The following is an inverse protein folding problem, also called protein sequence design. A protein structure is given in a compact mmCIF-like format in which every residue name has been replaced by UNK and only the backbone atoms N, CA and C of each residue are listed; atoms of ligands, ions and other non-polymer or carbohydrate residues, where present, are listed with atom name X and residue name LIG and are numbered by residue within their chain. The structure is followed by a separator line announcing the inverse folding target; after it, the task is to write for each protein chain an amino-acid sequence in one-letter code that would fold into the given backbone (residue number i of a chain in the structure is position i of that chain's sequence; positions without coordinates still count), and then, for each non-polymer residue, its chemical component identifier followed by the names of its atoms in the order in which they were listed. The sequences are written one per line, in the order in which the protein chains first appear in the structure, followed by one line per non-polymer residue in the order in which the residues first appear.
data_IF_307413727447
#
_entry.id   IF_307413727447
#
_cell.length_a   1.000
_cell.length_b   1.000
_cell.length_c   1.000
_cell.angle_alpha   90.00
_cell.angle_beta   90.00
_cell.angle_gamma   90.00
#
_symmetry.space_group_name_H-M   'P 1'
#
loop_
_entity.id
_entity.type
_entity.pdbx_description
1 polymer ?
#
# COMPACT_ATOMS: atom_id res chain seq x y z
N UNK A 1 -39.05 -33.42 -33.11
CA UNK A 1 -37.54 -32.74 -32.76
C UNK A 1 -37.44 -31.47 -32.57
N UNK A 2 -37.93 -30.60 -33.95
CA UNK A 2 -38.22 -28.73 -33.52
C UNK A 2 -38.90 -28.54 -31.93
N UNK A 3 -39.73 -29.24 -31.58
CA UNK A 3 -39.85 -28.49 -30.07
C UNK A 3 -38.99 -28.59 -28.93
N UNK A 4 -38.40 -29.87 -29.24
CA UNK A 4 -37.53 -30.38 -28.00
C UNK A 4 -36.16 -28.92 -28.26
N UNK A 5 -35.65 -29.04 -29.02
CA UNK A 5 -34.97 -28.05 -29.60
C UNK A 5 -35.23 -26.38 -28.99
N UNK A 6 -36.68 -25.81 -28.87
CA UNK A 6 -37.11 -24.53 -28.10
C UNK A 6 -37.15 -24.87 -26.84
N UNK A 7 -37.24 -25.71 -26.03
CA UNK A 7 -37.95 -26.02 -25.10
C UNK A 7 -35.76 -26.11 -24.32
N UNK A 8 -35.19 -26.72 -24.68
CA UNK A 8 -33.69 -26.52 -24.13
C UNK A 8 -33.06 -25.24 -24.41
N UNK A 9 -33.42 -24.26 -25.78
CA UNK A 9 -32.65 -23.19 -25.77
C UNK A 9 -33.36 -22.21 -24.89
N UNK A 10 -34.95 -22.10 -24.60
CA UNK A 10 -34.96 -21.69 -23.85
C UNK A 10 -34.80 -21.94 -21.99
N UNK A 11 -34.39 -22.79 -21.70
CA UNK A 11 -34.09 -23.44 -20.82
C UNK A 11 -32.73 -22.82 -20.18
N UNK A 12 -31.66 -22.62 -21.53
CA UNK A 12 -30.22 -22.03 -21.47
C UNK A 12 -29.93 -20.50 -21.46
N UNK A 13 -31.51 -19.95 -22.08
CA UNK A 13 -31.36 -18.35 -21.90
C UNK A 13 -31.84 -18.17 -20.24
N UNK A 14 -32.56 -18.64 -20.14
CA UNK A 14 -33.18 -18.53 -18.52
C UNK A 14 -32.11 -18.77 -17.34
N UNK A 15 -31.17 -19.99 -17.76
CA UNK A 15 -30.00 -20.31 -16.73
C UNK A 15 -29.06 -19.51 -16.59
N UNK A 16 -28.78 -19.22 -17.99
CA UNK A 16 -27.50 -18.15 -17.93
C UNK A 16 -27.90 -16.72 -17.72
N UNK A 17 -28.96 -16.02 -18.07
CA UNK A 17 -29.82 -15.25 -17.50
C UNK A 17 -29.56 -14.85 -16.05
N UNK A 18 -30.55 -15.96 -14.79
CA UNK A 18 -30.11 -15.86 -13.85
C UNK A 18 -28.77 -16.59 -12.96
N UNK A 19 -28.38 -17.06 -13.76
CA UNK A 19 -26.86 -17.27 -13.74
C UNK A 19 -25.78 -16.16 -13.48
N UNK A 20 -26.20 -15.45 -14.59
CA UNK A 20 -25.07 -14.24 -14.42
C UNK A 20 -25.66 -13.07 -13.47
N UNK A 21 -26.97 -12.88 -13.33
CA UNK A 21 -27.48 -11.71 -12.89
C UNK A 21 -27.32 -11.93 -10.95
N UNK A 22 -27.65 -13.39 -10.38
CA UNK A 22 -27.16 -14.17 -9.35
C UNK A 22 -25.50 -13.70 -9.33
N UNK A 23 -24.95 -14.37 -10.28
CA UNK A 23 -23.44 -14.39 -10.01
C UNK A 23 -22.84 -12.95 -9.81
N UNK A 24 -23.29 -12.19 -10.57
CA UNK A 24 -22.95 -10.96 -10.70
C UNK A 24 -23.27 -9.92 -9.59
N UNK A 25 -24.36 -10.29 -8.55
CA UNK A 25 -24.84 -9.67 -7.73
C UNK A 25 -23.86 -9.89 -6.17
N UNK A 26 -23.97 -11.40 -6.31
CA UNK A 26 -23.74 -12.47 -5.03
C UNK A 26 -22.41 -11.82 -4.75
N UNK A 27 -21.42 -11.77 -6.33
CA UNK A 27 -20.01 -11.23 -5.65
C UNK A 27 -19.67 -10.07 -5.82
N UNK A 28 -19.35 -9.49 -4.67
CA UNK A 28 -18.93 -8.29 -5.11
C UNK A 28 -17.78 -8.05 -5.95
N UNK A 29 -18.71 -6.96 -6.87
CA UNK A 29 -17.66 -6.20 -7.97
C UNK A 29 -16.38 -6.05 -7.39
N UNK A 30 -15.19 -6.55 -7.79
CA UNK A 30 -14.02 -6.05 -7.69
C UNK A 30 -13.86 -4.49 -8.41
N UNK A 31 -14.64 -3.29 -8.15
CA UNK A 31 -15.19 -2.04 -8.68
C UNK A 31 -14.73 -1.02 -7.81
N UNK A 32 -14.37 -1.28 -6.11
CA UNK A 32 -13.53 -0.83 -5.37
C UNK A 32 -12.24 -0.69 -6.20
N UNK A 33 -11.86 -0.10 -6.72
CA UNK A 33 -10.35 0.51 -6.73
C UNK A 33 -9.35 0.53 -5.76
N UNK A 34 -9.22 -0.35 -5.61
CA UNK A 34 -7.95 -1.10 -4.61
C UNK A 34 -7.09 0.23 -4.28
N UNK A 35 -7.12 0.90 -3.95
CA UNK A 35 -6.95 2.07 -3.36
C UNK A 35 -5.78 1.82 -2.23
N UNK A 36 -4.61 1.95 -2.18
CA UNK A 36 -3.46 1.70 -1.61
C UNK A 36 -4.08 2.61 -0.06
N UNK A 37 -5.42 3.62 -0.31
CA UNK A 37 -5.82 4.11 1.29
C UNK A 37 -6.33 2.64 1.35
N UNK A 38 -6.99 2.28 1.08
CA UNK A 38 -7.85 1.07 1.84
C UNK A 38 -6.78 -0.32 2.32
N UNK A 39 -6.07 -0.52 2.14
CA UNK A 39 -5.10 -1.57 2.51
C UNK A 39 -4.94 -0.99 4.01
N UNK A 40 -5.17 -1.76 4.90
CA UNK A 40 -4.77 -1.39 6.32
C UNK A 40 -3.33 -1.12 6.80
N UNK A 41 -3.45 -0.25 7.75
CA UNK A 41 -2.76 0.29 8.21
C UNK A 41 -0.99 -0.42 8.30
N UNK A 42 -1.10 -1.32 8.25
CA UNK A 42 0.32 -2.55 8.33
C UNK A 42 0.73 -2.71 6.96
N UNK A 43 -0.09 -2.63 6.00
CA UNK A 43 0.31 -2.47 4.37
C UNK A 43 0.79 -1.59 4.02
N UNK A 44 0.44 -0.26 4.36
CA UNK A 44 0.91 0.78 3.66
C UNK A 44 1.94 1.45 4.66
N UNK A 45 2.59 0.74 5.95
CA UNK A 45 3.64 0.74 6.22
C UNK A 45 4.60 0.07 5.78
N UNK A 46 4.16 -1.48 5.11
CA UNK A 46 4.93 -2.22 4.60
C UNK A 46 5.53 -1.36 3.13
N UNK A 47 4.64 -0.77 2.35
CA UNK A 47 4.94 -0.25 1.15
C UNK A 47 5.54 0.65 1.40
N UNK A 48 5.22 1.47 2.09
CA UNK A 48 6.55 3.21 3.05
C UNK A 48 7.48 2.59 2.96
N UNK A 49 7.83 1.50 3.44
CA UNK A 49 8.73 0.43 4.09
C UNK A 49 9.92 0.55 2.81
N UNK A 50 9.05 -0.31 1.59
CA UNK A 50 9.60 -0.92 0.24
C UNK A 50 10.01 0.20 -0.40
N UNK A 51 9.46 1.81 -0.03
CA UNK A 51 9.61 2.83 -1.00
C UNK A 51 10.69 3.58 -0.43
N UNK A 52 11.00 3.42 0.72
CA UNK A 52 12.35 4.18 1.39
C UNK A 52 13.77 3.23 1.68
N UNK A 53 13.33 1.74 1.36
CA UNK A 53 14.36 0.73 1.08
C UNK A 53 15.31 1.20 -0.28
N UNK A 54 13.88 1.07 -1.58
CA UNK A 54 14.27 1.63 -2.90
C UNK A 54 15.12 3.21 -3.23
N UNK A 55 14.76 4.19 -2.14
CA UNK A 55 15.63 5.09 -2.15
C UNK A 55 17.15 4.90 -1.54
N UNK A 56 17.24 4.14 -1.16
CA UNK A 56 18.56 3.70 -0.26
C UNK A 56 19.47 3.39 -1.46
N UNK A 57 18.96 2.50 -2.55
CA UNK A 57 19.59 1.93 -3.59
C UNK A 57 19.61 3.00 -4.70
N UNK A 58 18.78 3.26 -4.86
CA UNK A 58 18.52 4.78 -6.31
C UNK A 58 18.61 5.95 -6.09
N UNK A 59 19.03 5.93 -4.45
CA UNK A 59 19.09 7.79 -4.24
C UNK A 59 18.08 8.82 -4.51
N UNK A 60 17.16 8.14 -5.11
CA UNK A 60 16.43 9.21 -6.21
C UNK A 60 14.97 9.72 -5.18
N UNK A 61 15.40 10.71 -4.71
CA UNK A 61 13.96 11.24 -3.89
C UNK A 61 12.71 11.50 -4.54
N UNK A 62 12.98 11.66 -5.83
CA UNK A 62 11.85 12.33 -6.46
C UNK A 62 11.22 10.87 -7.00
N UNK A 63 11.64 10.23 -7.64
CA UNK A 63 10.83 8.71 -7.80
C UNK A 63 10.26 8.00 -6.44
N UNK A 64 11.11 8.31 -5.15
CA UNK A 64 10.61 8.03 -3.92
C UNK A 64 8.93 9.01 -3.44
N UNK A 65 8.93 9.55 -3.81
CA UNK A 65 8.12 10.47 -3.29
C UNK A 65 7.00 10.73 -4.50
N UNK A 66 6.89 10.19 -5.70
CA UNK A 66 6.34 10.04 -6.74
C UNK A 66 5.34 8.07 -6.51
N UNK A 67 5.87 7.21 -5.99
CA UNK A 67 6.12 6.43 -5.50
C UNK A 67 4.93 6.54 -4.13
N UNK A 68 5.13 7.20 -3.15
CA UNK A 68 4.57 7.77 -2.33
C UNK A 68 2.97 8.15 -2.42
N UNK A 69 3.19 8.99 -3.67
CA UNK A 69 1.65 9.38 -4.35
C UNK A 69 0.60 8.53 -4.83
N UNK A 70 1.28 7.44 -5.13
CA UNK A 70 0.65 6.00 -5.71
C UNK A 70 -0.07 5.50 -4.35
N UNK A 71 0.33 6.30 -3.23
CA UNK A 71 -0.57 5.87 -1.53
C UNK A 71 -2.55 6.61 -1.87
N UNK A 72 -2.64 7.42 -2.79
CA UNK A 72 -3.18 8.35 -2.50
C UNK A 72 -3.56 9.54 -1.58
N UNK A 73 -2.56 9.85 -1.02
CA UNK A 73 -2.12 10.36 0.22
C UNK A 73 -2.13 11.79 -0.30
N UNK A 74 -3.09 13.05 0.59
CA UNK A 74 -2.94 14.40 -0.13
C UNK A 74 -1.53 15.00 -0.12
N UNK A 75 -0.53 14.59 0.66
CA UNK A 75 0.38 14.96 0.84
C UNK A 75 1.75 14.08 1.22
N UNK A 76 2.69 13.33 1.02
CA UNK A 76 3.07 12.34 1.06
C UNK A 76 4.38 13.04 1.56
N UNK A 77 4.84 14.14 1.93
CA UNK A 77 5.47 14.24 3.24
C UNK A 77 5.13 14.88 4.40
N UNK A 78 3.77 14.94 4.99
CA UNK A 78 3.21 15.12 6.14
C UNK A 78 2.86 13.63 6.71
N UNK A 79 2.63 12.86 5.31
CA UNK A 79 2.43 10.93 5.60
C UNK A 79 3.85 10.45 5.94
N UNK A 80 4.84 10.82 5.59
CA UNK A 80 5.51 9.54 5.92
C UNK A 80 6.38 10.67 7.18
N UNK A 81 6.30 11.80 7.64
CA UNK A 81 6.49 12.18 8.70
C UNK A 81 5.75 11.27 10.32
N UNK A 82 4.59 11.60 9.90
CA UNK A 82 3.97 10.82 10.94
C UNK A 82 3.90 9.77 10.59
N UNK A 83 3.99 9.18 9.56
CA UNK A 83 4.22 7.64 9.54
C UNK A 83 5.07 6.76 10.41
N UNK A 84 6.54 7.89 10.60
CA UNK A 84 7.94 7.57 10.72
C UNK A 84 7.86 8.06 12.17
N UNK A 85 6.90 8.65 13.01
CA UNK A 85 7.02 9.06 14.34
C UNK A 85 6.23 7.94 14.88
N UNK A 86 4.62 7.73 14.34
CA UNK A 86 4.36 6.18 15.14
C UNK A 86 5.14 5.17 14.81
N UNK A 87 5.60 4.92 13.99
CA UNK A 87 6.51 3.46 13.53
C UNK A 87 7.91 3.62 14.88
N UNK A 88 8.61 5.07 14.90
CA UNK A 88 9.47 4.64 15.94
C UNK A 88 9.00 4.27 17.40
N UNK A 89 7.80 5.04 17.21
CA UNK A 89 7.02 5.00 18.98
C UNK A 89 6.26 3.29 18.90
N UNK A 90 5.75 2.35 18.11
CA UNK A 90 5.36 1.42 17.98
C UNK A 90 6.02 0.16 18.16
N UNK A 91 7.25 0.42 17.38
CA UNK A 91 8.22 -0.53 17.35
C UNK A 91 9.49 -0.58 17.86
N UNK A 92 9.45 0.58 18.46
CA UNK A 92 10.81 1.29 19.24
C UNK A 92 12.31 0.44 18.85
N UNK A 93 13.13 -0.14 19.69
CA UNK A 93 14.63 -0.85 19.56
C UNK A 93 14.12 -1.73 18.30
N UNK A 94 13.19 -2.67 18.52
CA UNK A 94 13.21 -4.03 17.85
C UNK A 94 13.23 -3.97 16.57
N UNK A 95 12.94 -3.08 15.60
CA UNK A 95 12.95 -2.91 14.66
C UNK A 95 13.70 -1.41 13.76
N UNK A 96 14.84 -1.46 14.47
CA UNK A 96 15.45 -0.16 14.23
C UNK A 96 16.29 -0.40 13.37
N UNK A 97 16.41 -1.37 12.16
CA UNK A 97 16.93 -1.15 10.81
C UNK A 97 15.81 -1.03 10.04
N UNK A 98 14.62 -1.04 9.88
CA UNK A 98 13.51 -0.33 9.42
C UNK A 98 13.14 1.07 9.65
N UNK A 99 13.07 1.62 10.98
CA UNK A 99 13.35 2.84 11.40
C UNK A 99 14.02 3.55 11.14
N UNK A 100 15.55 2.98 11.16
CA UNK A 100 16.51 4.27 10.24
C UNK A 100 16.09 4.28 8.85
N UNK A 101 15.76 3.12 8.08
CA UNK A 101 15.90 3.45 6.75
C UNK A 101 14.23 4.74 6.52
N UNK A 102 13.14 4.17 7.45
CA UNK A 102 12.02 5.38 7.23
C UNK A 102 12.43 6.50 7.49
N UNK A 103 13.51 6.83 8.59
CA UNK A 103 13.65 8.32 9.08
C UNK A 103 15.09 8.69 7.68
N UNK A 104 15.58 7.84 7.49
CA UNK A 104 16.45 8.70 6.31
C UNK A 104 15.70 9.07 5.15
N UNK A 105 14.88 8.94 5.05
CA UNK A 105 13.74 9.12 3.48
C UNK A 105 12.84 10.29 3.89
N UNK A 106 12.25 10.14 5.37
CA UNK A 106 12.03 11.44 6.26
C UNK A 106 12.59 12.69 5.75
N UNK A 107 14.26 12.44 6.08
CA UNK A 107 15.50 13.32 6.35
C UNK A 107 15.70 13.92 5.09
N UNK A 108 15.70 13.04 4.01
CA UNK A 108 15.64 13.20 2.73
C UNK A 108 15.01 14.45 2.31
N UNK A 109 13.43 13.89 2.98
CA UNK A 109 12.19 14.78 2.14
C UNK A 109 12.55 15.98 2.91
N UNK A 110 13.00 16.68 3.69
CA UNK A 110 13.61 17.56 4.78
C UNK A 110 12.57 17.81 6.19
N UNK A 111 11.99 16.95 6.65
CA UNK A 111 11.41 16.40 7.65
C UNK A 111 11.95 15.16 8.62
N UNK A 112 13.10 15.92 9.71
CA UNK A 112 14.07 15.63 10.28
C UNK A 112 13.60 15.80 11.77
N UNK A 113 12.55 15.43 12.31
CA UNK A 113 12.15 15.51 13.44
C UNK A 113 12.84 15.34 15.19
N UNK A 114 12.59 15.79 16.24
CA UNK A 114 13.35 15.40 16.98
C UNK A 114 13.59 13.83 17.58
N UNK A 115 12.64 13.25 17.74
CA UNK A 115 12.06 11.72 17.85
C UNK A 115 13.25 10.83 16.47
N UNK A 116 13.66 11.45 15.91
CA UNK A 116 14.11 10.72 14.69
C UNK A 116 16.03 11.11 15.24
N UNK A 117 16.18 11.87 16.02
CA UNK A 117 17.74 11.79 15.83
C UNK A 117 18.40 10.97 16.58
N UNK A 118 17.76 9.75 17.54
CA UNK A 118 18.74 8.50 17.90
C UNK A 118 18.75 7.59 17.03
N UNK A 119 18.26 7.55 15.77
CA UNK A 119 18.05 6.72 14.73
C UNK A 119 18.86 7.06 13.55
N UNK A 120 19.46 8.84 13.83
CA UNK A 120 20.23 9.51 12.79
C UNK A 120 22.09 8.51 13.30
N UNK A 121 21.94 9.18 14.85
CA UNK A 121 23.26 8.95 15.42
C UNK A 121 23.93 7.33 15.50
N UNK A 122 22.93 6.40 14.64
CA UNK A 122 23.40 5.02 15.46
C UNK A 122 24.27 4.56 13.67
N UNK A 123 25.03 5.41 13.15
CA UNK A 123 25.77 4.84 12.40
C UNK A 123 26.26 3.72 12.41
N UNK A 124 26.25 2.70 11.39
CA UNK A 124 27.30 1.44 11.42
C UNK A 124 28.43 1.38 12.31
N UNK A 125 28.65 1.59 13.54
CA UNK A 125 30.08 1.07 13.64
C UNK A 125 30.34 0.10 14.00
N UNK A 126 30.94 -1.12 13.23
CA UNK A 126 31.40 -2.27 13.20
C UNK A 126 30.93 -2.70 12.01
N UNK A 127 31.62 -3.20 11.56
CA UNK A 127 33.03 -3.74 11.33
C UNK A 127 33.82 -4.65 9.61
#
# INVERSE_FOLDING_TARGET
MRRFTILLLIGVLIGTSLGLTLGWLVLPSPQSTSALSQLSRRHQEEFALMVAAAYQVDNDLSAAIERLRLLGVADPFTYMRDLTERFIVQAGFTREREARTLVQLSCAMGFCTAPMQPFLLATPSGS
#
